data_IF_082770389570
#
_entry.id   IF_082770389570
#
_cell.length_a   1.000
_cell.length_b   1.000
_cell.length_c   1.000
_cell.angle_alpha   90.00
_cell.angle_beta   90.00
_cell.angle_gamma   90.00
#
_symmetry.space_group_name_H-M   'P 1'
#
loop_
_entity.id
_entity.type
_entity.pdbx_description
1 polymer ?
#
# COMPACT_ATOMS: atom_id res chain seq x y z
N UNK A 1 7.08 -2.23 2.94
CA UNK A 1 8.74 -1.79 2.33
C UNK A 1 9.79 -1.80 3.72
N UNK A 2 10.27 -2.52 4.19
CA UNK A 2 11.80 -2.16 4.48
C UNK A 2 13.10 -1.27 3.80
N UNK A 3 12.47 -0.83 3.07
CA UNK A 3 13.63 -0.23 1.89
C UNK A 3 14.23 1.64 3.06
N UNK A 4 13.71 1.75 4.11
CA UNK A 4 14.50 3.15 4.54
C UNK A 4 13.77 3.18 6.10
N UNK A 5 14.34 2.40 7.21
CA UNK A 5 13.98 1.52 8.56
C UNK A 5 15.55 1.42 8.78
N UNK A 6 15.28 2.23 10.04
CA UNK A 6 16.46 2.51 11.31
C UNK A 6 15.65 1.86 12.86
N UNK A 7 16.08 1.07 13.20
CA UNK A 7 15.78 0.42 14.66
C UNK A 7 17.17 0.26 15.37
N UNK A 8 16.74 0.36 16.96
CA UNK A 8 18.04 0.01 17.83
C UNK A 8 17.68 -1.41 18.05
N UNK A 9 19.48 -1.90 18.06
CA UNK A 9 19.46 -3.72 18.11
C UNK A 9 18.61 -4.03 19.59
N UNK A 10 18.22 -3.75 20.42
CA UNK A 10 17.87 -3.52 21.37
C UNK A 10 16.31 -4.07 21.29
N UNK A 11 15.71 -3.02 20.64
CA UNK A 11 14.11 -3.52 20.06
C UNK A 11 14.40 -4.49 19.14
N UNK A 12 15.14 -4.89 18.28
CA UNK A 12 14.97 -6.32 17.49
C UNK A 12 15.59 -7.78 18.46
N UNK A 13 16.15 -7.43 19.02
CA UNK A 13 16.46 -8.46 20.29
C UNK A 13 14.76 -8.48 20.76
N UNK A 14 14.08 -7.76 21.18
CA UNK A 14 13.21 -7.87 22.39
C UNK A 14 12.00 -8.08 21.86
N UNK A 15 11.66 -8.12 20.17
CA UNK A 15 10.69 -8.70 19.24
C UNK A 15 11.44 -10.19 18.98
N UNK A 16 11.97 -10.91 19.37
CA UNK A 16 12.53 -11.69 18.87
C UNK A 16 13.13 -12.16 17.18
N UNK A 17 13.91 -10.65 17.27
CA UNK A 17 13.83 -10.30 14.98
C UNK A 17 12.87 -11.44 14.54
N UNK A 18 13.34 -11.78 13.94
CA UNK A 18 12.43 -12.50 12.63
C UNK A 18 12.19 -14.31 12.85
N UNK A 19 12.44 -14.49 14.30
CA UNK A 19 12.03 -15.99 14.43
C UNK A 19 10.61 -16.30 14.44
N UNK A 20 9.85 -15.40 14.76
CA UNK A 20 8.42 -15.80 14.69
C UNK A 20 7.67 -15.69 13.50
N UNK A 21 8.30 -14.85 12.30
CA UNK A 21 7.82 -15.15 10.94
C UNK A 21 8.74 -15.82 9.81
N UNK A 22 9.71 -16.68 10.50
CA UNK A 22 10.47 -17.69 9.46
C UNK A 22 9.96 -18.52 8.44
N UNK A 23 8.70 -18.79 8.44
CA UNK A 23 8.44 -19.84 7.72
C UNK A 23 7.03 -18.69 6.67
N UNK A 24 7.19 -17.25 6.86
CA UNK A 24 6.68 -16.41 5.63
C UNK A 24 7.62 -16.09 5.09
N UNK A 25 6.98 -16.36 3.68
CA UNK A 25 7.74 -15.84 2.29
C UNK A 25 8.38 -14.31 1.86
N UNK A 26 7.31 -13.72 2.52
CA UNK A 26 7.16 -12.30 2.51
C UNK A 26 6.70 -11.39 3.95
N UNK A 27 6.39 -10.08 4.18
CA UNK A 27 5.77 -9.32 4.72
C UNK A 27 6.85 -9.33 6.70
N UNK A 28 8.52 -9.52 5.96
CA UNK A 28 9.24 -9.41 7.23
C UNK A 28 9.28 -8.16 8.05
N UNK A 29 9.46 -6.92 7.04
CA UNK A 29 9.41 -5.73 7.37
C UNK A 29 8.46 -4.83 7.73
N UNK A 30 6.66 -5.53 7.86
CA UNK A 30 5.52 -4.78 8.37
C UNK A 30 5.66 -5.57 9.50
N UNK A 31 6.07 -7.29 9.85
CA UNK A 31 5.94 -7.99 10.79
C UNK A 31 7.08 -7.05 11.49
N UNK A 32 7.78 -6.80 11.38
CA UNK A 32 9.21 -6.34 12.36
C UNK A 32 8.88 -4.81 13.09
N UNK A 33 8.58 -3.55 11.85
CA UNK A 33 7.41 -2.27 12.07
C UNK A 33 6.57 -2.58 13.42
N UNK A 34 5.41 -3.40 12.84
CA UNK A 34 4.08 -4.19 13.85
C UNK A 34 4.86 -4.46 15.53
N UNK A 35 5.73 -5.22 15.48
CA UNK A 35 5.75 -5.82 16.63
C UNK A 35 6.89 -4.76 17.80
N UNK A 36 7.79 -4.10 17.13
CA UNK A 36 8.29 -3.36 17.63
C UNK A 36 7.63 -1.78 18.02
N UNK A 37 6.41 -1.69 17.63
CA UNK A 37 5.18 -0.58 17.80
C UNK A 37 4.58 -0.71 18.71
N UNK A 38 4.65 -2.03 19.54
CA UNK A 38 3.67 -2.33 20.53
C UNK A 38 4.48 -1.96 21.95
N UNK A 39 5.91 -1.50 21.61
CA UNK A 39 6.67 -1.72 23.12
C UNK A 39 7.73 -0.50 22.73
N UNK A 40 7.16 0.02 21.94
CA UNK A 40 8.98 1.03 21.32
C UNK A 40 8.18 2.62 20.50
N UNK A 41 8.88 3.34 21.11
CA UNK A 41 7.95 4.76 20.30
C UNK A 41 8.50 4.54 19.18
N UNK A 42 7.27 4.68 17.95
CA UNK A 42 7.82 4.96 16.22
C UNK A 42 7.78 6.53 15.90
N UNK A 43 8.75 6.94 15.40
CA UNK A 43 9.16 8.27 14.37
C UNK A 43 9.15 7.91 13.08
N UNK A 44 8.29 9.07 12.33
CA UNK A 44 8.97 9.02 10.72
C UNK A 44 9.74 10.35 10.67
N UNK A 45 10.45 9.97 10.44
CA UNK A 45 12.05 10.96 9.66
C UNK A 45 11.96 11.73 8.53
N UNK A 46 11.33 13.04 8.67
CA UNK A 46 10.95 13.61 7.35
C UNK A 46 12.55 14.87 6.55
N UNK A 47 13.27 14.50 7.50
CA UNK A 47 14.65 14.90 6.73
C UNK A 47 14.68 14.36 5.38
N UNK A 48 14.30 15.24 4.61
CA UNK A 48 15.24 15.12 3.25
C UNK A 48 16.88 14.36 3.11
N UNK A 49 17.71 14.33 3.82
CA UNK A 49 19.04 13.89 3.88
C UNK A 49 18.55 12.60 4.37
N UNK A 50 17.75 12.11 4.88
CA UNK A 50 17.10 10.65 5.53
C UNK A 50 16.57 9.55 4.13
N UNK A 51 16.41 10.41 2.95
CA UNK A 51 15.26 9.70 1.59
C UNK A 51 16.63 8.82 1.02
N UNK A 52 16.23 7.98 1.09
CA UNK A 52 16.77 7.19 0.19
C UNK A 52 15.87 6.42 -1.60
N UNK A 53 16.40 6.98 -2.29
CA UNK A 53 16.08 6.50 -3.85
C UNK A 53 16.37 5.20 -4.00
N UNK A 54 15.65 4.02 -4.53
CA UNK A 54 14.83 2.65 -5.01
C UNK A 54 15.18 2.78 -6.43
N UNK A 55 15.32 1.64 -7.19
CA UNK A 55 15.02 1.78 -8.82
C UNK A 55 13.47 1.08 -8.83
N UNK A 56 13.07 1.53 -9.68
CA UNK A 56 11.67 0.94 -10.11
C UNK A 56 12.08 -0.29 -11.51
N UNK A 57 10.92 -1.35 -10.63
CA UNK A 57 11.27 -2.34 -11.65
C UNK A 57 10.81 -2.18 -12.88
N UNK A 58 11.74 -3.05 -13.97
CA UNK A 58 11.56 -3.15 -15.54
C UNK A 58 10.58 -3.09 -16.42
N UNK A 59 9.73 -4.07 -15.62
CA UNK A 59 8.19 -3.72 -16.72
C UNK A 59 7.28 -3.86 -15.78
N UNK A 60 6.07 -3.75 -16.28
CA UNK A 60 4.69 -4.04 -16.40
C UNK A 60 3.95 -5.30 -15.39
N UNK A 61 4.91 -6.31 -15.80
CA UNK A 61 4.99 -7.96 -15.16
C UNK A 61 5.10 -7.43 -14.08
N UNK A 62 6.20 -7.66 -13.71
CA UNK A 62 7.36 -7.05 -12.55
C UNK A 62 6.43 -6.46 -11.83
N UNK A 63 6.31 -5.30 -11.83
CA UNK A 63 4.91 -4.37 -11.26
C UNK A 63 3.83 -5.27 -10.56
N UNK A 64 3.24 -5.93 -11.86
CA UNK A 64 1.75 -5.94 -10.80
C UNK A 64 2.43 -6.99 -10.18
N UNK A 65 3.54 -8.45 -10.16
CA UNK A 65 3.64 -9.28 -9.93
C UNK A 65 4.26 -8.63 -8.49
N UNK A 66 5.17 -8.19 -8.42
CA UNK A 66 5.55 -7.09 -6.93
C UNK A 66 3.92 -6.57 -5.98
N UNK A 67 3.21 -6.07 -6.37
CA UNK A 67 2.12 -5.71 -5.90
C UNK A 67 1.03 -6.00 -5.55
N UNK A 68 0.91 -7.16 -6.14
CA UNK A 68 0.26 -8.79 -6.09
C UNK A 68 1.02 -9.27 -4.70
N UNK A 69 2.00 -9.14 -4.24
CA UNK A 69 2.94 -9.63 -3.62
C UNK A 69 2.54 -8.81 -2.15
N UNK A 70 2.83 -7.58 -2.47
CA UNK A 70 2.48 -6.92 -1.11
C UNK A 70 0.83 -6.80 -0.59
N UNK A 71 -0.03 -7.25 -1.69
CA UNK A 71 -1.39 -7.58 -1.19
C UNK A 71 -1.53 -8.48 -0.90
N UNK A 72 -0.80 -9.86 -0.78
CA UNK A 72 -1.25 -11.21 -0.18
C UNK A 72 -1.00 -11.01 1.61
N UNK A 73 -0.05 -9.97 1.70
CA UNK A 73 0.24 -9.81 2.98
C UNK A 73 -1.09 -9.52 3.89
N UNK A 74 -1.70 -8.52 3.08
CA UNK A 74 -3.24 -8.78 3.77
C UNK A 74 -3.81 -9.87 4.34
N UNK A 75 -3.45 -11.05 3.86
CA UNK A 75 -4.32 -12.07 5.08
C UNK A 75 -4.10 -12.12 6.85
N UNK A 76 -2.38 -11.85 6.92
CA UNK A 76 -2.01 -11.54 7.84
C UNK A 76 -2.49 -10.26 9.20
N UNK A 77 -3.04 -9.78 8.64
CA UNK A 77 -3.54 -8.19 9.45
C UNK A 77 -4.45 -8.30 10.18
N UNK A 78 -5.38 -9.75 9.61
CA UNK A 78 -6.40 -9.52 11.02
C UNK A 78 -6.09 -9.87 12.24
N UNK A 79 -5.00 -10.70 12.37
CA UNK A 79 -4.23 -10.98 13.53
C UNK A 79 -3.46 -9.48 14.20
N UNK A 80 -2.85 -8.94 13.23
CA UNK A 80 -1.81 -8.02 13.75
C UNK A 80 -1.81 -6.71 13.57
N UNK A 81 -3.06 -6.24 12.83
CA UNK A 81 -3.06 -4.63 12.80
C UNK A 81 -4.75 -4.86 11.79
N UNK A 82 -5.74 -4.31 12.86
CA UNK A 82 -7.30 -4.65 12.07
C UNK A 82 -7.50 -3.56 11.07
N UNK A 83 -6.91 -2.13 11.76
CA UNK A 83 -7.76 -1.34 11.54
C UNK A 83 -6.91 -0.57 9.64
N UNK A 84 -5.80 -1.46 9.92
CA UNK A 84 -4.90 -0.99 8.61
C UNK A 84 -5.49 -2.34 7.71
N UNK A 85 -6.22 -3.44 8.17
CA UNK A 85 -6.85 -4.20 7.26
C UNK A 85 -8.38 -3.31 6.91
N UNK A 86 -8.97 -3.15 7.85
CA UNK A 86 -9.89 -2.06 7.71
C UNK A 86 -10.35 -1.00 6.20
N UNK A 87 -9.01 0.14 6.53
CA UNK A 87 -8.31 0.85 5.16
C UNK A 87 -8.40 0.09 4.08
N UNK A 88 -7.53 -1.02 3.72
CA UNK A 88 -7.30 -1.31 2.92
C UNK A 88 -8.76 -2.09 2.43
N UNK A 89 -9.52 -2.79 3.01
CA UNK A 89 -10.98 -3.47 2.32
C UNK A 89 -11.54 -2.27 2.33
N UNK A 90 -11.48 -1.13 2.60
CA UNK A 90 -12.69 0.17 2.01
C UNK A 90 -12.05 0.68 1.21
N UNK A 91 -10.09 0.67 0.72
CA UNK A 91 -9.81 1.01 -0.62
C UNK A 91 -10.08 -0.32 -1.94
N UNK A 92 -10.26 -1.34 -1.28
CA UNK A 92 -10.33 -2.43 -2.09
C UNK A 92 -12.46 -2.16 -2.74
N UNK A 93 -13.34 -1.81 -1.95
CA UNK A 93 -14.50 -1.62 -2.13
C UNK A 93 -14.62 -0.27 -2.97
N UNK A 94 -14.34 0.63 -2.50
CA UNK A 94 -14.50 1.94 -3.57
C UNK A 94 -13.96 1.91 -4.78
N UNK A 95 -13.02 0.91 -5.07
CA UNK A 95 -12.47 1.12 -6.16
C UNK A 95 -13.27 0.31 -7.35
N UNK A 96 -13.82 -1.05 -6.56
CA UNK A 96 -14.64 -2.16 -7.01
C UNK A 96 -16.07 -1.38 -7.42
N UNK A 97 -16.60 -0.36 -6.77
CA UNK A 97 -17.87 -0.13 -6.93
C UNK A 97 -17.69 1.22 -7.85
N UNK A 98 -16.58 1.97 -8.14
CA UNK A 98 -16.40 2.92 -9.03
C UNK A 98 -15.78 1.68 -10.09
N UNK A 99 -15.77 0.86 -10.11
CA UNK A 99 -15.39 -0.21 -11.61
C UNK A 99 -16.99 -0.80 -12.29
N UNK A 100 -17.35 -0.83 -11.63
CA UNK A 100 -18.83 -1.86 -11.68
C UNK A 100 -20.01 -1.12 -11.62
N UNK A 101 -19.76 0.58 -11.24
CA UNK A 101 -21.37 0.96 -10.96
C UNK A 101 -20.92 1.70 -12.40
N UNK A 102 -20.27 1.56 -13.58
CA UNK A 102 -20.55 2.40 -14.81
C UNK A 102 -21.21 1.45 -15.79
N UNK A 103 -21.66 0.13 -15.26
CA UNK A 103 -22.27 -0.74 -15.94
C UNK A 103 -24.13 -1.16 -15.12
N UNK A 104 -24.06 -0.48 -14.03
CA UNK A 104 -25.42 -0.35 -13.53
C UNK A 104 -26.25 0.61 -14.12
N UNK A 105 -27.42 0.74 -14.55
CA UNK A 105 -27.80 1.49 -15.31
C UNK A 105 -28.80 2.74 -14.68
N UNK A 106 -28.73 1.94 -13.21
CA UNK A 106 -29.30 3.05 -12.39
C UNK A 106 -28.11 3.66 -11.18
N UNK A 107 -27.54 3.62 -11.34
CA UNK A 107 -26.29 4.32 -10.67
C UNK A 107 -24.70 5.03 -11.67
N UNK A 108 -25.28 4.59 -12.92
CA UNK A 108 -24.46 5.67 -13.71
C UNK A 108 -24.21 7.19 -13.61
N UNK A 109 -25.05 7.38 -13.48
CA UNK A 109 -25.56 8.80 -13.36
C UNK A 109 -24.75 9.53 -12.22
N UNK A 110 -24.30 8.82 -10.82
CA UNK A 110 -23.83 9.24 -9.62
C UNK A 110 -22.66 8.53 -9.79
N UNK A 111 -21.96 7.58 -10.54
CA UNK A 111 -20.11 7.88 -10.69
C UNK A 111 -19.53 8.55 -10.87
N UNK A 112 -19.65 9.96 -12.10
CA UNK A 112 -19.11 10.85 -11.94
C UNK A 112 -18.65 11.56 -10.87
N UNK A 113 -19.64 12.00 -10.10
CA UNK A 113 -19.55 12.28 -9.17
C UNK A 113 -18.55 11.65 -7.81
N UNK A 114 -19.16 10.74 -7.92
CA UNK A 114 -18.38 9.72 -6.69
C UNK A 114 -16.88 9.70 -7.14
N UNK A 115 -16.33 9.31 -8.26
CA UNK A 115 -14.93 9.50 -8.87
C UNK A 115 -14.35 10.86 -8.53
N UNK A 116 -14.90 11.90 -9.21
CA UNK A 116 -14.27 13.47 -9.27
C UNK A 116 -13.94 13.37 -7.40
N UNK A 117 -15.19 13.15 -6.22
CA UNK A 117 -14.81 13.09 -4.94
C UNK A 117 -13.57 12.58 -4.26
N UNK A 118 -13.73 11.34 -4.89
CA UNK A 118 -12.65 10.15 -4.39
C UNK A 118 -11.35 10.73 -4.96
N UNK A 119 -11.45 11.12 -6.18
CA UNK A 119 -9.70 11.88 -6.86
C UNK A 119 -9.29 13.15 -6.02
N UNK A 120 -10.54 13.87 -5.85
CA UNK A 120 -10.01 15.10 -4.58
C UNK A 120 -9.61 14.34 -3.61
N UNK A 121 -10.03 13.81 -2.91
CA UNK A 121 -9.47 13.27 -1.32
C UNK A 121 -8.57 12.53 -1.41
N UNK A 122 -8.20 11.36 -2.51
CA UNK A 122 -6.82 11.20 -2.67
C UNK A 122 -5.75 12.16 -3.06
N UNK A 123 -5.94 13.03 -3.65
CA UNK A 123 -5.16 14.37 -4.02
C UNK A 123 -4.84 15.21 -2.79
N UNK A 124 -5.79 15.49 -1.78
CA UNK A 124 -5.40 16.19 -0.92
C UNK A 124 -4.51 15.67 -0.17
N UNK A 125 -4.60 14.03 0.47
CA UNK A 125 -3.31 13.19 1.15
C UNK A 125 -2.47 13.30 0.07
N UNK A 126 -2.43 13.00 -0.76
CA UNK A 126 -0.82 13.10 -1.73
C UNK A 126 -0.47 14.21 -2.27
N UNK A 127 -1.05 15.49 -2.41
CA UNK A 127 -0.28 16.46 -2.33
C UNK A 127 0.36 17.33 -1.30
N UNK A 128 -0.52 16.91 -0.10
CA UNK A 128 -0.17 17.43 1.11
C UNK A 128 0.73 16.67 1.46
N UNK A 129 0.96 15.69 1.34
CA UNK A 129 2.65 14.75 1.57
C UNK A 129 3.81 15.22 0.89
N UNK A 130 3.62 15.50 -0.38
CA UNK A 130 4.76 15.66 -1.51
C UNK A 130 5.14 17.80 -1.21
N UNK A 131 3.77 18.14 -0.43
CA UNK A 131 4.77 19.20 -0.13
C UNK A 131 5.05 19.28 1.24
N UNK A 132 4.94 18.46 2.30
CA UNK A 132 5.81 18.57 3.00
C UNK A 132 7.12 17.66 3.46
N UNK A 133 6.72 16.47 2.37
CA UNK A 133 8.52 16.17 1.95
C UNK A 133 8.98 16.60 1.22
N UNK A 134 9.10 17.66 0.27
CA UNK A 134 9.47 18.66 -0.50
C UNK A 134 9.61 17.50 -1.81
N UNK A 135 9.27 16.69 -2.09
CA UNK A 135 8.90 15.28 -3.15
C UNK A 135 7.95 15.76 -4.38
N UNK A 136 8.26 16.90 -5.47
CA UNK A 136 7.16 17.36 -6.47
C UNK A 136 6.52 15.65 -7.06
N UNK A 137 4.90 16.19 -6.89
CA UNK A 137 4.70 15.33 -7.92
C UNK A 137 3.94 15.86 -9.10
N UNK A 138 3.88 15.27 -9.91
CA UNK A 138 3.54 15.84 -11.60
C UNK A 138 1.69 15.66 -11.34
N UNK A 139 1.41 16.60 -11.53
CA UNK A 139 -0.69 16.39 -11.93
C UNK A 139 -0.46 15.61 -12.81
N UNK A 140 -0.33 15.58 -13.62
CA UNK A 140 -0.19 14.93 -15.10
C UNK A 140 -0.35 12.99 -14.88
N UNK A 141 0.62 12.74 -13.71
CA UNK A 141 0.85 11.10 -13.25
C UNK A 141 -0.15 11.09 -12.28
N UNK A 142 -0.43 11.91 -11.41
CA UNK A 142 -1.68 11.64 -10.68
C UNK A 142 -2.83 11.10 -11.27
N UNK A 143 -3.29 12.36 -12.27
CA UNK A 143 -4.71 11.71 -12.99
C UNK A 143 -4.32 10.97 -13.60
N UNK A 144 -3.27 10.16 -14.62
CA UNK A 144 -3.28 8.86 -14.76
C UNK A 144 -3.35 7.57 -13.88
N UNK A 145 -2.97 7.76 -12.70
CA UNK A 145 -2.98 6.91 -11.49
C UNK A 145 -4.26 6.67 -11.06
N UNK A 146 -5.10 8.01 -10.96
CA UNK A 146 -6.61 7.99 -10.95
C UNK A 146 -7.29 7.15 -11.49
N UNK A 147 -7.22 7.51 -12.35
CA UNK A 147 -8.35 6.56 -13.80
C UNK A 147 -7.41 5.17 -14.07
N UNK A 148 -6.77 4.53 -13.37
CA UNK A 148 -6.14 3.35 -13.13
C UNK A 148 -5.99 2.69 -12.08
N UNK A 149 -6.68 3.65 -11.31
CA UNK A 149 -6.85 2.80 -9.54
C UNK A 149 -8.31 1.82 -9.42
N UNK A 150 -9.00 2.05 -9.97
CA UNK A 150 -10.62 1.44 -10.21
C UNK A 150 -9.84 0.07 -10.64
N UNK A 151 -9.44 -0.27 -11.71
CA UNK A 151 -9.11 -1.15 -12.37
C UNK A 151 -7.77 -2.32 -11.57
N UNK A 152 -7.26 -0.92 -11.03
CA UNK A 152 -5.88 -1.73 -10.71
C UNK A 152 -5.60 -2.32 -9.32
N UNK A 153 -6.54 -2.04 -8.47
CA UNK A 153 -6.62 -2.15 -6.99
C UNK A 153 -7.52 -3.28 -7.23
N UNK A 154 -8.56 -3.25 -7.70
CA UNK A 154 -9.69 -4.85 -7.52
C UNK A 154 -8.61 -5.76 -8.08
N UNK A 155 -7.88 -5.88 -9.16
CA UNK A 155 -7.26 -7.24 -9.91
C UNK A 155 -6.34 -7.01 -8.96
N UNK A 156 -5.30 -6.43 -8.06
CA UNK A 156 -4.03 -6.77 -7.37
C UNK A 156 -4.65 -7.45 -6.40
N UNK A 157 -5.76 -6.67 -5.29
CA UNK A 157 -6.25 -6.97 -4.31
C UNK A 157 -6.88 -8.78 -4.46
N UNK A 158 -7.40 -9.31 -5.39
CA UNK A 158 -7.83 -10.68 -6.07
C UNK A 158 -6.46 -11.76 -6.10
N UNK A 159 -5.57 -11.33 -7.01
CA UNK A 159 -4.44 -11.51 -6.99
C UNK A 159 -3.66 -11.95 -5.85
N UNK A 160 -3.72 -10.90 -5.10
CA UNK A 160 -3.19 -11.07 -3.66
C UNK A 160 -3.14 -11.97 -2.70
N UNK A 161 -4.77 -11.81 -2.55
CA UNK A 161 -6.18 -13.19 -1.96
C UNK A 161 -5.94 -14.42 -2.67
N UNK A 162 -5.67 -14.97 -3.66
CA UNK A 162 -5.74 -15.85 -4.33
C UNK A 162 -3.83 -16.26 -4.31
N UNK A 163 -3.13 -15.45 -4.10
CA UNK A 163 -1.63 -15.74 -3.87
C UNK A 163 -0.99 -16.05 -5.15
N UNK A 164 -1.56 -15.22 -6.37
CA UNK A 164 -0.69 -15.46 -7.46
C UNK A 164 0.77 -14.94 -7.60
N UNK A 165 1.46 -14.78 -7.07
CA UNK A 165 2.46 -14.48 -7.25
C UNK A 165 3.82 -15.13 -7.21
N UNK A 166 5.09 -14.70 -8.28
CA UNK A 166 6.57 -15.55 -8.00
C UNK A 166 7.01 -14.62 -7.25
N UNK A 167 7.96 -14.96 -6.41
CA UNK A 167 9.25 -14.68 -5.43
C UNK A 167 10.45 -14.87 -6.47
N UNK A 168 11.48 -14.23 -6.09
CA UNK A 168 12.77 -14.36 -7.25
C UNK A 168 13.05 -15.62 -7.46
N UNK A 169 12.32 -15.85 -8.80
CA UNK A 169 13.18 -16.92 -9.64
C UNK A 169 14.11 -15.65 -10.57
#
# INVERSE_FOLDING_TARGET
SGQNIAYRRKAFEHVNGFQPVAQRRSGDDMYLVQSISKDFGIKFNADPASFVITQPVNTVKEFINQRTRWSSNSRSLWQTNIFFLFFLVIAFICNSVLLIGWFIKQTVFIMPLLFITKMISDGLVLFTGSARLNIPIRTKDYLIWSLAQPLYIPYVGIMGLAGQFRWKE
#
